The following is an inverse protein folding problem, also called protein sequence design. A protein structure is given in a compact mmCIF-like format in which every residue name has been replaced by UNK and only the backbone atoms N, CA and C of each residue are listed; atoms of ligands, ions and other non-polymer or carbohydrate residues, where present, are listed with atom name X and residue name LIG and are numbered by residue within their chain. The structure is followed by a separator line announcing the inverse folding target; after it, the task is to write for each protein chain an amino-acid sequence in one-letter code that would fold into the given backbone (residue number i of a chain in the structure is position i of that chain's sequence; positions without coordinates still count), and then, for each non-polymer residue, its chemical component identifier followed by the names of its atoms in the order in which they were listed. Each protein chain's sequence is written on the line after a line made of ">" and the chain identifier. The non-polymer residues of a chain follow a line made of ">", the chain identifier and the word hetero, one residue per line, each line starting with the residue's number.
data_IF_795842569592
#
_entry.id   IF_795842569592
#
_cell.length_a   1.000
_cell.length_b   1.000
_cell.length_c   1.000
_cell.angle_alpha   90.00
_cell.angle_beta   90.00
_cell.angle_gamma   90.00
#
_symmetry.space_group_name_H-M   'P 1'
#
loop_
_entity.id
_entity.type
_entity.pdbx_description
1 polymer ?
#
# COMPACT_ATOMS: atom_id res chain seq x y z
N UNK A 1 -8.54 8.33 12.91
CA UNK A 1 -8.52 7.71 11.31
C UNK A 1 -8.42 6.27 12.08
N UNK A 2 -8.76 5.21 11.67
CA UNK A 2 -9.18 3.79 11.44
C UNK A 2 -7.63 3.71 11.91
N UNK A 3 -7.01 3.78 10.79
CA UNK A 3 -5.37 3.16 10.30
C UNK A 3 -4.17 3.53 11.81
N UNK A 4 -4.67 4.79 12.30
CA UNK A 4 -3.85 4.45 13.13
C UNK A 4 -3.90 4.28 14.65
N UNK A 5 -5.22 4.23 14.86
CA UNK A 5 -5.65 3.40 15.76
C UNK A 5 -5.37 2.11 15.99
N UNK A 6 -5.40 1.22 14.62
CA UNK A 6 -5.24 0.06 14.72
C UNK A 6 -3.48 0.08 14.60
N UNK A 7 -3.07 0.41 14.11
CA UNK A 7 -1.50 0.39 14.45
C UNK A 7 -1.02 0.78 15.93
N UNK A 8 -1.84 2.00 16.80
CA UNK A 8 -1.59 1.78 18.40
C UNK A 8 -2.35 0.20 19.02
N UNK A 9 -3.41 -0.18 18.60
CA UNK A 9 -3.26 -1.41 19.47
C UNK A 9 -2.82 -2.30 19.01
N UNK A 10 -2.06 -2.93 17.90
CA UNK A 10 -1.47 -3.76 17.47
C UNK A 10 -0.39 -4.22 18.61
N UNK A 11 -0.36 -5.56 18.95
CA UNK A 11 0.72 -5.85 20.00
C UNK A 11 2.03 -5.99 19.61
N UNK A 12 2.10 -6.53 18.14
CA UNK A 12 3.36 -6.55 17.66
C UNK A 12 4.26 -5.61 17.10
N UNK A 13 5.63 -5.74 16.89
CA UNK A 13 6.59 -4.70 16.74
C UNK A 13 6.68 -4.88 15.40
N UNK A 14 6.35 -5.76 14.49
CA UNK A 14 6.26 -5.56 13.16
C UNK A 14 4.30 -5.46 12.60
N UNK A 15 4.50 -4.52 11.59
CA UNK A 15 3.03 -3.95 11.47
C UNK A 15 2.91 -4.28 9.73
N UNK A 16 1.64 -4.60 9.35
CA UNK A 16 1.23 -4.67 7.77
C UNK A 16 -0.20 -4.03 7.72
N UNK A 17 -0.23 -3.31 6.51
CA UNK A 17 -1.03 -2.56 6.52
C UNK A 17 -1.94 -2.60 5.29
N UNK A 18 -2.96 -3.38 4.98
CA UNK A 18 -3.60 -3.93 3.99
C UNK A 18 -4.76 -2.66 3.41
N UNK A 19 -4.93 -3.04 1.90
CA UNK A 19 -6.45 -2.39 1.82
C UNK A 19 -7.41 -3.52 1.80
N UNK A 20 -8.78 -3.30 2.19
CA UNK A 20 -9.99 -4.01 2.13
C UNK A 20 -10.01 -4.95 1.14
N UNK A 21 -9.60 -4.68 -0.24
CA UNK A 21 -9.98 -5.20 -1.64
C UNK A 21 -8.64 -5.84 -1.90
N UNK A 22 -7.74 -6.18 -0.93
CA UNK A 22 -6.10 -6.92 -1.27
C UNK A 22 -6.94 -8.65 -0.72
N UNK A 23 -6.47 -9.62 -1.53
CA UNK A 23 -6.61 -11.14 -1.31
C UNK A 23 -5.31 -11.17 -0.93
N UNK A 24 -4.86 -11.58 -0.04
CA UNK A 24 -3.57 -12.49 0.32
C UNK A 24 -2.84 -13.93 0.04
N UNK A 25 -1.86 -13.64 -0.94
CA UNK A 25 -1.07 -14.98 -0.93
C UNK A 25 -0.68 -16.12 0.48
N UNK A 26 -0.61 -17.04 -0.30
CA UNK A 26 0.14 -18.13 1.37
C UNK A 26 1.62 -17.67 1.19
N UNK A 27 1.58 -17.57 2.70
CA UNK A 27 3.26 -17.29 3.53
C UNK A 27 3.27 -15.63 3.12
N UNK A 28 2.33 -15.29 3.05
CA UNK A 28 2.71 -13.90 3.04
C UNK A 28 3.65 -12.87 4.01
N UNK A 29 3.17 -13.69 5.42
CA UNK A 29 3.34 -13.31 6.60
C UNK A 29 5.03 -13.63 7.21
N UNK A 30 5.26 -14.70 6.47
CA UNK A 30 6.90 -15.29 6.55
C UNK A 30 7.44 -14.18 5.66
N UNK A 31 7.27 -14.25 4.23
CA UNK A 31 7.85 -13.00 3.35
C UNK A 31 8.19 -11.76 4.36
N UNK A 32 7.26 -11.34 4.64
CA UNK A 32 7.35 -10.02 5.59
C UNK A 32 8.43 -10.12 7.04
N UNK A 33 8.30 -11.25 7.27
CA UNK A 33 9.66 -11.55 8.70
C UNK A 33 11.25 -11.61 8.06
N UNK A 34 10.65 -11.97 7.24
CA UNK A 34 12.21 -12.55 6.70
C UNK A 34 12.90 -11.28 5.54
N UNK A 35 12.14 -10.45 5.48
CA UNK A 35 12.55 -9.42 4.15
C UNK A 35 12.13 -7.93 4.62
N UNK A 36 11.68 -8.15 5.87
CA UNK A 36 11.51 -6.26 6.41
C UNK A 36 12.84 -6.05 7.57
N UNK A 37 13.29 -5.14 6.95
CA UNK A 37 14.73 -4.45 7.15
C UNK A 37 14.08 -4.04 8.13
N UNK A 38 15.09 -3.01 9.68
CA UNK A 38 15.54 -1.87 10.00
C UNK A 38 15.40 -0.74 9.08
N UNK A 39 14.64 0.34 9.46
CA UNK A 39 14.44 1.56 8.79
C UNK A 39 14.14 1.31 7.60
N UNK A 40 13.26 0.29 7.37
CA UNK A 40 12.46 0.02 5.75
C UNK A 40 10.71 0.13 5.93
N UNK A 41 10.37 -0.14 4.72
CA UNK A 41 8.72 -0.01 4.20
C UNK A 41 9.26 -1.17 3.14
N UNK A 42 8.58 -2.33 3.78
CA UNK A 42 8.52 -3.26 2.98
C UNK A 42 7.27 -3.38 2.19
N UNK A 43 7.01 -2.87 0.41
CA UNK A 43 5.50 -3.06 0.06
C UNK A 43 5.80 -4.42 -0.38
N UNK A 44 4.51 -4.99 -0.68
CA UNK A 44 4.28 -6.44 -1.26
C UNK A 44 3.95 -6.17 -2.64
N UNK A 45 4.38 -6.90 -3.21
CA UNK A 45 3.89 -6.79 -4.66
C UNK A 45 2.60 -7.03 -5.18
N UNK A 46 2.02 -6.93 -6.09
CA UNK A 46 0.47 -6.86 -6.46
C UNK A 46 0.18 -7.59 -7.35
N UNK A 47 -0.95 -8.41 -7.81
CA UNK A 47 -1.29 -8.80 -9.20
C UNK A 47 -2.83 -7.71 -8.91
N UNK A 48 -3.03 -7.72 -10.39
CA UNK A 48 -4.14 -6.32 -10.66
C UNK A 48 -4.74 -7.06 -11.86
N UNK A 49 -6.36 -7.31 -11.81
CA UNK A 49 -6.94 -7.58 -13.11
C UNK A 49 -6.97 -6.83 -14.72
N UNK A 50 -6.66 -5.96 -14.04
CA UNK A 50 -6.43 -4.97 -15.78
C UNK A 50 -5.24 -3.78 -15.16
N UNK A 51 -4.77 -3.41 -16.24
CA UNK A 51 -3.05 -2.41 -16.36
C UNK A 51 -3.22 -1.99 -17.90
N UNK A 52 -2.16 -1.55 -18.12
CA UNK A 52 -1.20 -1.36 -17.00
C UNK A 52 -1.30 -0.22 -15.60
N UNK A 53 -1.20 -0.70 -14.50
CA UNK A 53 -1.99 0.60 -13.63
C UNK A 53 -0.59 1.59 -13.62
N UNK A 54 -0.18 2.52 -12.25
CA UNK A 54 0.81 3.11 -12.38
C UNK A 54 2.52 2.27 -12.20
N UNK A 55 3.00 1.20 -11.82
CA UNK A 55 3.55 0.59 -11.01
C UNK A 55 3.32 -0.83 -11.99
N UNK A 56 4.10 -0.87 -12.72
CA UNK A 56 4.13 -2.29 -14.11
C UNK A 56 3.78 -3.80 -12.93
N UNK A 57 2.96 -3.28 -12.55
CA UNK A 57 2.66 -5.21 -11.80
C UNK A 57 1.94 -6.31 -12.89
N UNK A 58 2.12 -7.11 -11.75
CA UNK A 58 1.68 -8.44 -13.22
C UNK A 58 -0.09 -8.38 -13.26
N UNK A 59 -0.40 -8.59 -14.53
CA UNK A 59 -1.65 -8.15 -14.75
C UNK A 59 -2.54 -9.46 -15.20
N UNK A 60 -3.22 -9.96 -14.28
CA UNK A 60 -4.47 -10.81 -14.59
C UNK A 60 -5.18 -11.19 -13.65
N UNK A 61 -7.10 -11.27 -14.56
CA UNK A 61 -8.07 -11.45 -13.82
C UNK A 61 -8.38 -12.95 -13.30
N UNK A 62 -8.75 -12.80 -12.20
CA UNK A 62 -9.24 -14.22 -11.55
C UNK A 62 -10.94 -14.33 -11.08
N UNK A 63 -11.54 -13.25 -11.20
CA UNK A 63 -12.97 -13.01 -11.26
C UNK A 63 -13.26 -11.49 -10.38
N UNK A 64 -14.44 -11.27 -9.74
CA UNK A 64 -14.58 -10.37 -9.27
C UNK A 64 -14.81 -10.78 -7.95
N UNK A 65 -15.35 -10.15 -6.56
CA UNK A 65 -14.80 -10.24 -4.99
C UNK A 65 -16.03 -11.50 -5.21
N UNK A 66 -17.00 -11.65 -5.79
CA UNK A 66 -18.55 -12.47 -5.80
C UNK A 66 -17.93 -14.38 -5.97
N UNK A 67 -16.73 -13.87 -7.25
CA UNK A 67 -16.46 -15.19 -7.64
C UNK A 67 -14.94 -15.60 -8.01
N UNK A 68 -14.03 -14.56 -7.09
CA UNK A 68 -12.94 -15.01 -7.18
C UNK A 68 -12.33 -16.33 -6.76
N UNK A 69 -11.29 -17.02 -8.36
CA UNK A 69 -10.52 -18.11 -8.28
C UNK A 69 -9.65 -18.50 -7.38
N UNK A 70 -9.11 -18.28 -6.23
CA UNK A 70 -8.50 -18.29 -5.19
C UNK A 70 -7.30 -19.33 -5.53
N UNK A 71 -7.66 -20.46 -6.20
CA UNK A 71 -6.33 -21.52 -6.31
C UNK A 71 -6.20 -20.85 -7.70
N UNK A 72 -6.38 -20.83 -9.05
CA UNK A 72 -6.19 -20.13 -9.54
C UNK A 72 -4.78 -18.94 -9.55
N UNK A 73 -5.41 -18.05 -8.37
CA UNK A 73 -4.90 -17.24 -8.27
C UNK A 73 -3.66 -17.84 -7.51
N UNK A 74 -3.55 -18.67 -6.44
CA UNK A 74 -2.22 -19.15 -6.06
C UNK A 74 -0.93 -20.20 -6.94
N UNK A 75 -1.72 -20.77 -8.10
CA UNK A 75 -1.01 -21.52 -8.95
C UNK A 75 -0.34 -20.11 -10.01
N UNK A 76 -0.92 -19.74 -10.34
CA UNK A 76 -0.31 -18.35 -10.95
C UNK A 76 0.91 -17.11 -9.76
N UNK A 77 0.59 -17.37 -9.11
CA UNK A 77 1.41 -16.60 -7.78
C UNK A 77 2.83 -17.11 -7.84
N UNK A 78 2.83 -18.46 -7.91
CA UNK A 78 4.21 -19.66 -7.95
C UNK A 78 4.88 -19.12 -8.93
N UNK A 79 3.92 -19.24 -9.94
CA UNK A 79 4.87 -19.13 -11.10
C UNK A 79 5.77 -17.14 -11.45
N UNK A 80 4.74 -16.44 -10.61
CA UNK A 80 5.37 -15.45 -11.02
C UNK A 80 6.46 -14.31 -9.88
N UNK A 81 6.16 -15.58 -8.39
CA UNK A 81 7.47 -14.81 -7.83
C UNK A 81 8.82 -15.12 -7.44
N UNK A 82 9.96 -14.08 -7.38
CA UNK A 82 11.01 -14.68 -7.26
C UNK A 82 11.68 -14.39 -5.88
N UNK A 83 12.63 -14.94 -5.77
CA UNK A 83 13.47 -14.39 -4.73
C UNK A 83 14.60 -13.39 -4.32
N UNK A 84 13.84 -11.71 -4.79
CA UNK A 84 14.45 -10.86 -4.57
C UNK A 84 13.88 -9.47 -3.92
N UNK A 85 14.36 -8.47 -3.81
CA UNK A 85 13.89 -7.71 -3.45
C UNK A 85 14.10 -5.83 -4.15
N UNK A 86 13.47 -5.77 -4.51
CA UNK A 86 14.32 -4.12 -5.39
C UNK A 86 13.76 -2.97 -4.70
N UNK A 87 14.01 -2.13 -4.86
CA UNK A 87 13.98 -0.20 -4.57
C UNK A 87 12.88 -0.17 -4.58
N UNK A 88 12.10 0.48 -4.06
CA UNK A 88 10.92 0.86 -4.99
C UNK A 88 10.12 1.99 -3.87
N UNK A 89 8.87 2.84 -4.12
CA UNK A 89 8.17 4.14 -3.45
C UNK A 89 7.28 2.99 -2.56
N UNK A 90 6.88 4.07 -1.51
CA UNK A 90 5.66 3.37 -1.04
C UNK A 90 4.50 3.47 -1.72
N UNK A 91 3.60 1.88 -1.58
CA UNK A 91 2.60 1.64 -1.58
C UNK A 91 1.82 1.32 -1.16
N UNK A 92 0.04 0.64 -1.07
CA UNK A 92 -0.22 -0.24 -0.25
C UNK A 92 -0.64 -1.56 -1.21
N UNK A 93 -0.43 -2.74 -0.52
CA UNK A 93 -0.21 -3.49 0.77
C UNK A 93 1.40 -2.64 1.30
N UNK A 94 1.65 -2.35 2.59
CA UNK A 94 2.85 -2.73 2.85
C UNK A 94 3.11 -2.69 4.68
N UNK A 95 4.39 -3.25 4.96
CA UNK A 95 4.68 -3.06 6.04
C UNK A 95 6.21 -2.62 6.52
N UNK A 96 6.05 -2.69 7.96
CA UNK A 96 7.13 -1.74 8.74
C UNK A 96 7.29 -1.91 9.33
N UNK A 97 8.17 -1.21 10.96
CA UNK A 97 8.48 -1.39 12.28
C UNK A 97 7.04 -0.28 12.63
N UNK A 98 6.47 -1.08 13.89
CA UNK A 98 5.52 0.08 14.86
C UNK A 98 6.01 1.50 15.16
N UNK A 99 7.22 0.79 15.65
CA UNK A 99 8.10 1.89 16.33
C UNK A 99 8.37 3.54 15.33
N UNK A 100 8.79 3.13 14.16
CA UNK A 100 9.06 4.31 12.58
C UNK A 100 7.88 4.69 13.00
N UNK A 101 6.59 3.85 12.52
CA UNK A 101 5.38 4.64 12.36
C UNK A 101 4.96 5.44 13.80
N UNK A 102 4.84 5.02 14.65
CA UNK A 102 4.58 6.40 15.57
C UNK A 102 5.97 7.16 15.89
N UNK A 103 7.50 7.31 15.83
CA UNK A 103 7.49 8.28 15.36
C UNK A 103 7.54 9.37 14.26
N UNK A 104 6.65 8.74 13.28
CA UNK A 104 6.86 9.72 11.87
C UNK A 104 4.95 10.76 12.51
N UNK A 105 4.58 9.67 13.42
CA UNK A 105 2.82 10.11 13.67
C UNK A 105 1.90 10.00 13.05
N UNK A 106 2.17 8.34 12.68
CA UNK A 106 1.32 7.81 11.70
C UNK A 106 0.70 8.65 10.44
N UNK A 107 -0.35 8.47 9.75
CA UNK A 107 -1.69 9.28 9.09
C UNK A 107 -2.08 11.00 9.91
N UNK A 108 -1.47 11.79 9.20
CA UNK A 108 -2.22 12.74 9.13
C UNK A 108 -3.85 13.28 9.22
N UNK A 109 -4.26 13.28 10.45
CA UNK A 109 -6.18 13.73 10.47
C UNK A 109 -6.39 14.96 10.11
N UNK A 110 -5.31 15.59 9.34
CA UNK A 110 -6.06 16.85 8.43
C UNK A 110 -7.04 16.42 6.67
N UNK A 111 -5.92 15.12 6.64
CA UNK A 111 -6.49 14.32 5.77
C UNK A 111 -8.06 13.90 5.93
N UNK A 112 -9.15 14.34 5.22
CA UNK A 112 -10.51 13.85 5.05
C UNK A 112 -10.57 13.20 4.06
N UNK A 113 -9.55 12.83 3.39
CA UNK A 113 -9.41 12.25 2.00
C UNK A 113 -9.25 10.80 1.87
N UNK A 114 -9.45 9.88 1.73
CA UNK A 114 -8.62 8.39 1.18
C UNK A 114 -7.53 8.64 0.66
N UNK A 115 -7.39 9.50 -0.34
CA UNK A 115 -6.22 10.10 -0.91
C UNK A 115 -5.63 10.96 -0.59
N UNK A 116 -4.40 10.68 -1.43
CA UNK A 116 -3.43 11.68 -0.78
C UNK A 116 -2.47 11.80 0.28
N UNK A 117 -3.62 10.82 1.24
CA UNK A 117 -3.04 10.98 2.99
C UNK A 117 -1.60 9.52 3.20
N UNK A 118 -1.99 8.75 2.25
CA UNK A 118 -0.47 8.19 2.36
C UNK A 118 0.75 8.51 1.43
N UNK A 119 0.53 9.68 0.59
CA UNK A 119 1.63 10.52 -0.08
C UNK A 119 2.63 11.30 1.08
N UNK A 120 1.64 11.92 1.63
CA UNK A 120 1.96 12.53 3.35
C UNK A 120 2.81 11.93 3.65
N UNK A 121 2.33 10.78 4.20
CA UNK A 121 2.28 9.40 4.80
C UNK A 121 4.12 9.16 4.90
N UNK A 122 4.42 8.43 3.50
CA UNK A 122 5.64 8.01 2.89
C UNK A 122 6.58 9.07 2.47
N UNK A 123 6.19 10.78 2.63
CA UNK A 123 7.34 11.77 2.61
C UNK A 123 7.73 11.80 4.07
N UNK A 124 7.02 11.34 5.22
CA UNK A 124 7.61 11.55 6.42
C UNK A 124 7.97 10.72 7.12
N UNK A 125 7.89 9.63 6.35
CA UNK A 125 9.07 8.40 6.33
C UNK A 125 10.17 8.39 5.69
N UNK A 126 10.18 8.54 4.49
CA UNK A 126 11.24 9.58 3.65
C UNK A 126 12.18 10.39 4.25
N UNK A 127 11.92 11.17 4.86
CA UNK A 127 12.39 12.14 5.57
C UNK A 127 13.06 12.04 7.03
N UNK A 128 12.51 10.90 8.14
CA UNK A 128 12.95 9.98 8.60
C UNK A 128 14.05 9.20 8.21
N UNK A 129 14.72 8.85 6.74
CA UNK A 129 15.76 8.35 6.55
C UNK A 129 15.14 6.62 6.35
N UNK A 130 14.01 5.92 6.09
CA UNK A 130 13.59 5.20 5.65
C UNK A 130 13.58 5.39 4.59
N UNK A 131 14.10 3.80 3.79
CA UNK A 131 14.41 3.07 2.79
C UNK A 131 13.03 1.94 2.09
N UNK A 132 12.83 2.12 0.75
CA UNK A 132 11.36 1.28 0.35
C UNK A 132 12.09 0.74 -0.22
N UNK A 133 11.39 -0.85 0.19
CA UNK A 133 11.70 -1.82 -1.25
C UNK A 133 10.12 -2.65 -1.22
N UNK A 134 10.52 -3.04 -2.08
CA UNK A 134 9.42 -3.89 -2.66
C UNK A 134 10.19 -5.74 -2.59
N UNK A 135 9.38 -6.46 -1.97
CA UNK A 135 9.46 -7.84 -2.47
C UNK A 135 8.84 -8.70 -3.47
N UNK A 136 9.11 -9.38 -3.90
CA UNK A 136 8.64 -9.88 -5.38
C UNK A 136 8.50 -11.29 -4.75
N UNK A 137 8.63 -11.78 -3.28
CA UNK A 137 8.99 -13.43 -2.99
C UNK A 137 7.43 -13.46 -2.70
N UNK A 138 6.34 -12.71 -2.33
CA UNK A 138 4.88 -12.91 -2.34
C UNK A 138 3.82 -12.23 -3.39
N UNK A 139 2.62 -12.15 -3.56
CA UNK A 139 1.83 -11.07 -4.05
C UNK A 139 0.73 -11.36 -3.74
N UNK A 140 0.05 -9.78 -3.21
CA UNK A 140 -1.43 -9.63 -2.76
C UNK A 140 -1.91 -9.55 -4.17
N UNK A 141 -3.23 -10.08 -4.38
CA UNK A 141 -4.68 -9.65 -5.69
C UNK A 141 -5.28 -8.46 -4.87
N UNK A 142 -5.14 -7.46 -5.95
CA UNK A 142 -5.58 -6.19 -5.44
C UNK A 142 -6.83 -5.74 -6.44
N UNK A 143 -8.28 -5.83 -6.13
CA UNK A 143 -9.26 -5.75 -6.71
C UNK A 143 -9.79 -4.49 -7.45
N UNK A 144 -9.00 -3.22 -7.31
CA UNK A 144 -8.51 -2.36 -8.34
C UNK A 144 -9.47 -1.13 -7.71
N UNK A 145 -9.49 -1.02 -6.31
CA UNK A 145 -9.76 0.01 -5.72
C UNK A 145 -11.57 0.46 -6.14
N UNK A 146 -11.83 -0.61 -5.91
CA UNK A 146 -13.87 -0.91 -6.62
C UNK A 146 -14.22 -0.14 -5.64
N UNK A 147 -14.35 -0.02 -4.33
CA UNK A 147 -14.82 1.03 -3.31
C UNK A 147 -14.75 2.21 -3.67
N UNK A 148 -13.58 2.81 -3.45
CA UNK A 148 -13.37 4.27 -3.92
C UNK A 148 -13.65 4.95 -5.30
N UNK A 149 -13.18 3.85 -6.62
CA UNK A 149 -13.82 4.43 -7.74
C UNK A 149 -15.39 4.22 -8.13
N UNK A 150 -15.93 3.51 -7.41
CA UNK A 150 -17.54 3.27 -7.84
C UNK A 150 -18.41 4.26 -7.36
N UNK A 151 -19.19 4.14 -8.24
CA UNK A 151 -21.07 4.47 -7.45
C UNK A 151 -20.55 5.82 -6.46
N UNK A 152 -21.78 6.00 -6.47
CA UNK A 152 -22.05 6.72 -5.14
C UNK A 152 -20.86 7.61 -4.59
N UNK A 153 -20.36 6.34 -3.94
CA UNK A 153 -19.34 6.74 -2.52
C UNK A 153 -18.08 6.88 -3.81
N UNK A 154 -17.76 6.46 -4.72
CA UNK A 154 -16.47 6.57 -5.35
C UNK A 154 -16.48 8.14 -5.88
N UNK A 155 -18.10 8.89 -6.36
CA UNK A 155 -17.94 10.10 -6.92
C UNK A 155 -17.84 11.68 -5.11
N UNK A 156 -18.49 10.57 -4.03
CA UNK A 156 -17.82 11.62 -3.27
C UNK A 156 -17.00 11.91 -2.58
N UNK A 157 -15.98 10.40 -2.82
CA UNK A 157 -14.63 10.37 -2.62
C UNK A 157 -13.79 11.19 -3.73
N UNK A 158 -13.81 11.15 -4.63
CA UNK A 158 -13.15 12.14 -5.57
C UNK A 158 -13.13 13.27 -5.67
N UNK A 159 -14.14 14.18 -5.07
CA UNK A 159 -14.47 15.25 -4.74
C UNK A 159 -13.84 15.92 -4.02
N UNK A 160 -13.13 14.52 -2.79
CA UNK A 160 -12.28 15.19 -1.75
C UNK A 160 -11.21 15.29 -2.41
N UNK A 161 -10.22 14.83 -3.45
CA UNK A 161 -9.22 14.61 -3.85
C UNK A 161 -8.72 16.30 -3.96
N UNK A 162 -8.97 16.95 -4.45
CA UNK A 162 -9.05 18.42 -5.01
C UNK A 162 -8.36 19.10 -3.53
N UNK A 163 -9.32 19.24 -2.19
CA UNK A 163 -9.13 19.86 -1.34
C UNK A 163 -7.93 18.88 -0.40
N UNK A 164 -7.30 17.53 -1.00
CA UNK A 164 -6.58 16.70 0.30
C UNK A 164 -5.05 17.61 -0.49
N UNK A 165 -5.36 17.36 -2.04
CA UNK A 165 -4.00 18.02 -2.63
C UNK A 165 -3.33 19.43 -2.32
N UNK A 166 -4.73 20.01 -1.88
CA UNK A 166 -4.52 21.62 -1.22
C UNK A 166 -3.74 21.50 0.20
N UNK A 167 -4.08 20.42 0.93
CA UNK A 167 -3.46 20.22 1.94
C UNK A 167 -2.40 20.04 2.14
N UNK A 168 -1.89 18.88 1.00
CA UNK A 168 -0.10 18.71 0.87
C UNK A 168 0.09 19.88 0.38
N UNK A 169 0.19 20.39 -0.50
CA UNK A 169 0.47 21.85 -0.88
C UNK A 169 0.82 22.43 0.10
N UNK A 170 0.11 22.79 1.01
CA UNK A 170 0.16 24.06 1.91
C UNK A 170 0.87 23.45 3.26
N UNK A 171 0.95 21.81 3.29
CA UNK A 171 1.86 21.19 4.61
C UNK A 171 3.48 21.27 3.86
N UNK A 172 3.47 21.49 2.30
CA UNK A 172 5.03 20.57 2.13
C UNK A 172 5.22 21.73 1.20
N UNK A 173 4.91 22.44 1.03
CA UNK A 173 4.99 23.72 -0.33
C UNK A 173 5.27 23.25 -2.06
N UNK A 174 5.24 21.70 -2.75
CA UNK A 174 4.91 21.43 -3.62
C UNK A 174 4.14 20.60 -3.89
N UNK A 175 3.46 19.92 -4.69
CA UNK A 175 1.82 19.15 -5.42
C UNK A 175 2.72 18.03 -4.89
N UNK A 176 1.91 16.86 -4.73
CA UNK A 176 2.00 15.73 -4.48
C UNK A 176 2.51 15.18 -5.71
N UNK A 177 3.73 14.49 -5.43
CA UNK A 177 4.21 13.74 -6.57
C UNK A 177 4.76 12.19 -6.02
N UNK A 178 4.33 10.84 -6.68
CA UNK A 178 4.49 10.13 -6.99
C UNK A 178 6.00 9.79 -6.34
N UNK A 179 6.11 9.09 -5.55
CA UNK A 179 7.55 9.04 -5.16
C UNK A 179 8.02 8.01 -6.07
N UNK A 180 8.82 8.26 -7.07
CA UNK A 180 10.07 7.33 -7.53
C UNK A 180 11.29 7.72 -7.25
N UNK A 181 11.98 6.38 -7.01
CA UNK A 181 13.34 6.58 -5.98
C UNK A 181 14.06 6.54 -7.47
N UNK A 182 14.57 7.83 -7.67
CA UNK A 182 15.71 8.07 -8.14
C UNK A 182 16.87 7.73 -7.95
#
# INVERSE_FOLDING_TARGET
>A
MALNLGVYNASNERICIVNDDNVLSKGWDTTIIEDLKEKSVLTINQVEPTGPGIFEFPVKDFGSIENFNYEAYLEYETTISKKETTPNGGIFPFAMWKMDYMIVGGFDTLYKSPFICDWDFFLKLELNGLLFERTHKSHFYHFGSSATKNGKEGEAFKATEGPAASTYIYKWGTPPTLYSNN
#
